data_IF_500353515191
#
_entry.id   IF_500353515191
#
_cell.length_a   1.000
_cell.length_b   1.000
_cell.length_c   1.000
_cell.angle_alpha   90.00
_cell.angle_beta   90.00
_cell.angle_gamma   90.00
#
_symmetry.space_group_name_H-M   'P 1'
#
loop_
_entity.id
_entity.type
_entity.pdbx_description
1 polymer ?
#
# COMPACT_ATOMS: atom_id res chain seq x y z
N UNK A 1 33.64 -13.67 3.46
CA UNK A 1 34.70 -12.39 3.53
C UNK A 1 33.92 -11.42 4.61
N UNK A 2 34.47 -11.14 5.47
CA UNK A 2 34.43 -11.24 6.79
C UNK A 2 34.16 -9.34 6.84
N UNK A 3 33.61 -9.06 7.56
CA UNK A 3 32.75 -7.87 8.60
C UNK A 3 31.73 -8.32 9.65
N UNK A 4 32.41 -8.24 10.74
CA UNK A 4 32.94 -7.60 12.27
C UNK A 4 32.18 -6.32 12.66
N UNK A 5 31.09 -6.97 13.24
CA UNK A 5 31.01 -6.13 14.59
C UNK A 5 30.42 -4.80 15.25
N UNK A 6 29.27 -4.31 15.48
CA UNK A 6 29.19 -3.37 16.31
C UNK A 6 28.21 -3.91 17.61
N UNK A 7 27.74 -3.74 18.38
CA UNK A 7 27.22 -3.86 19.71
C UNK A 7 27.79 -3.26 20.67
N UNK A 8 27.38 -3.14 21.85
CA UNK A 8 25.71 -2.58 22.14
C UNK A 8 25.34 -1.05 22.80
N UNK A 9 23.86 -0.83 23.33
CA UNK A 9 24.34 0.23 24.33
C UNK A 9 22.90 -0.62 25.16
N UNK A 10 23.11 -0.79 26.16
CA UNK A 10 22.04 -1.38 27.27
C UNK A 10 21.56 -0.21 28.23
N UNK A 11 20.27 -0.22 28.26
CA UNK A 11 20.13 0.32 29.79
C UNK A 11 19.17 -0.59 30.60
N UNK A 12 19.77 -0.16 31.80
CA UNK A 12 18.99 -1.41 32.96
C UNK A 12 17.59 -1.37 33.37
N UNK A 13 17.65 -2.90 34.20
CA UNK A 13 16.72 -3.33 35.16
C UNK A 13 16.22 -2.65 36.23
N UNK A 14 15.04 -2.39 36.22
CA UNK A 14 14.85 -2.13 38.12
C UNK A 14 13.59 -2.64 38.67
N UNK A 15 13.61 -4.04 38.83
CA UNK A 15 12.83 -5.04 40.32
C UNK A 15 12.67 -4.29 41.26
N UNK A 16 12.11 -3.93 42.45
CA UNK A 16 11.60 -3.76 43.72
C UNK A 16 10.53 -4.93 43.82
N UNK A 17 10.33 -5.75 44.50
CA UNK A 17 9.08 -6.40 45.37
C UNK A 17 9.17 -5.46 46.41
N UNK A 18 7.40 -5.42 47.21
CA UNK A 18 7.06 -6.29 48.11
C UNK A 18 5.64 -5.65 48.52
N UNK A 19 4.86 -6.14 48.79
CA UNK A 19 3.51 -6.57 49.30
C UNK A 19 3.04 -6.06 50.39
N UNK A 20 2.13 -5.70 50.57
CA UNK A 20 0.75 -5.63 51.38
C UNK A 20 -0.73 -6.49 51.04
N UNK A 21 -1.07 -7.35 51.94
CA UNK A 21 -2.17 -7.62 52.15
C UNK A 21 -3.08 -7.36 52.80
N UNK A 22 -4.19 -7.21 52.71
CA UNK A 22 -5.57 -6.97 53.91
C UNK A 22 -6.82 -7.35 52.99
N UNK A 23 -7.59 -8.04 53.67
CA UNK A 23 -8.72 -9.24 53.18
C UNK A 23 -10.07 -8.33 53.07
N UNK A 24 -11.04 -8.48 52.80
CA UNK A 24 -12.66 -8.81 52.55
C UNK A 24 -13.37 -9.93 51.70
N UNK A 25 -13.79 -10.74 52.53
CA UNK A 25 -14.13 -11.95 52.26
C UNK A 25 -15.99 -11.72 51.81
N UNK A 26 -16.23 -11.55 50.40
CA UNK A 26 -17.77 -11.40 50.47
C UNK A 26 -18.28 -12.91 49.60
N UNK A 27 -19.08 -13.24 49.97
CA UNK A 27 -19.96 -14.59 49.98
C UNK A 27 -19.64 -15.15 48.45
N UNK A 28 -19.49 -16.08 48.26
CA UNK A 28 -19.56 -16.98 46.94
C UNK A 28 -21.08 -17.70 46.85
N UNK A 29 -21.73 -16.72 46.17
CA UNK A 29 -22.40 -17.61 45.09
C UNK A 29 -21.94 -18.55 44.01
N UNK A 30 -22.45 -19.56 44.19
CA UNK A 30 -21.78 -20.63 43.32
C UNK A 30 -23.08 -20.74 41.94
N UNK A 31 -22.91 -19.43 41.21
CA UNK A 31 -23.21 -19.47 39.85
C UNK A 31 -22.43 -20.64 38.95
N UNK A 32 -23.15 -21.88 38.30
CA UNK A 32 -22.84 -22.97 37.35
C UNK A 32 -21.55 -22.36 36.74
N UNK A 33 -20.74 -22.75 36.28
CA UNK A 33 -19.53 -21.84 35.86
C UNK A 33 -20.39 -22.10 34.10
N UNK A 34 -20.48 -21.14 33.85
CA UNK A 34 -20.67 -20.48 32.51
C UNK A 34 -19.41 -20.94 32.15
N UNK A 35 -19.29 -22.21 31.32
CA UNK A 35 -18.01 -22.57 30.05
C UNK A 35 -18.35 -20.96 29.21
N UNK A 36 -17.52 -19.68 29.77
CA UNK A 36 -17.01 -19.34 28.53
C UNK A 36 -15.98 -19.54 27.91
N UNK A 37 -16.29 -20.14 26.12
CA UNK A 37 -15.39 -20.18 25.51
C UNK A 37 -14.22 -19.50 25.57
N UNK A 38 -13.02 -19.46 26.21
CA UNK A 38 -12.34 -18.74 26.40
C UNK A 38 -11.87 -17.95 25.00
N UNK A 39 -12.37 -16.43 24.72
CA UNK A 39 -11.69 -15.97 23.61
C UNK A 39 -10.59 -16.08 23.41
N UNK A 40 -10.66 -16.66 21.66
CA UNK A 40 -9.58 -17.06 20.75
C UNK A 40 -8.47 -15.84 20.38
N UNK A 41 -9.67 -14.82 20.03
CA UNK A 41 -8.59 -13.62 19.43
C UNK A 41 -9.32 -12.41 20.19
N UNK A 42 -8.23 -11.74 20.47
CA UNK A 42 -8.24 -10.51 21.47
C UNK A 42 -8.62 -9.04 20.51
N UNK A 43 -9.48 -8.45 21.48
CA UNK A 43 -9.90 -6.78 20.61
C UNK A 43 -9.40 -6.27 19.37
N UNK A 44 -7.96 -6.28 19.22
CA UNK A 44 -7.16 -5.91 18.30
C UNK A 44 -7.09 -6.82 16.87
N UNK A 45 -7.24 -8.31 16.98
CA UNK A 45 -7.78 -8.78 16.04
C UNK A 45 -9.12 -8.93 15.66
N UNK A 46 -10.12 -8.78 16.75
CA UNK A 46 -11.64 -8.64 16.51
C UNK A 46 -11.61 -7.28 15.62
N UNK A 47 -11.16 -6.31 15.77
CA UNK A 47 -10.94 -5.13 14.93
C UNK A 47 -10.18 -5.07 13.39
N UNK A 48 -9.25 -5.82 13.17
CA UNK A 48 -8.68 -6.17 12.56
C UNK A 48 -9.54 -7.29 11.43
N UNK A 49 -10.43 -8.23 12.11
CA UNK A 49 -11.33 -8.56 11.38
C UNK A 49 -12.24 -8.25 10.75
N UNK A 50 -13.05 -7.04 11.78
CA UNK A 50 -13.79 -6.25 10.69
C UNK A 50 -13.61 -5.03 9.84
N UNK A 51 -12.10 -4.64 10.07
CA UNK A 51 -11.56 -3.92 9.12
C UNK A 51 -11.60 -5.11 7.25
N UNK A 52 -11.42 -6.05 7.75
CA UNK A 52 -11.21 -6.86 6.21
C UNK A 52 -12.71 -6.89 6.16
N UNK A 53 -13.62 -7.45 7.02
CA UNK A 53 -15.03 -7.75 6.45
C UNK A 53 -15.72 -6.14 5.69
N UNK A 54 -15.07 -5.31 6.48
CA UNK A 54 -15.88 -3.53 5.88
C UNK A 54 -15.27 -3.54 4.58
N UNK A 55 -14.35 -3.07 4.24
CA UNK A 55 -13.50 -3.68 2.69
C UNK A 55 -13.81 -4.44 2.25
N UNK A 56 -13.79 -5.75 2.64
CA UNK A 56 -14.48 -6.56 1.91
C UNK A 56 -16.10 -6.53 1.34
N UNK A 57 -16.50 -6.19 1.71
CA UNK A 57 -18.02 -5.51 1.63
C UNK A 57 -18.19 -4.07 0.57
N UNK A 58 -16.79 -3.42 1.03
CA UNK A 58 -16.76 -2.96 -0.24
C UNK A 58 -16.73 -3.10 -1.67
N UNK A 59 -15.30 -3.81 -2.03
CA UNK A 59 -15.15 -4.22 -3.01
C UNK A 59 -16.01 -5.40 -3.85
N UNK A 60 -16.71 -5.85 -2.63
CA UNK A 60 -17.69 -6.75 -3.35
C UNK A 60 -19.36 -6.02 -4.35
N UNK A 61 -19.12 -4.49 -4.10
CA UNK A 61 -20.11 -3.89 -4.99
C UNK A 61 -19.49 -3.94 -5.95
N UNK A 62 -18.39 -4.15 -6.77
CA UNK A 62 -17.77 -3.60 -8.10
C UNK A 62 -18.11 -2.52 -8.71
N UNK A 63 -17.63 -1.25 -7.55
CA UNK A 63 -17.99 0.57 -7.85
C UNK A 63 -16.30 0.88 -8.00
N UNK A 64 -15.49 0.11 -7.39
CA UNK A 64 -13.88 0.65 -7.12
C UNK A 64 -13.34 0.32 -8.59
N UNK A 65 -13.15 -1.10 -8.85
CA UNK A 65 -12.67 -2.40 -9.50
C UNK A 65 -13.42 -3.17 -9.73
N UNK A 66 -14.09 -3.36 -10.64
CA UNK A 66 -14.91 -4.77 -11.31
C UNK A 66 -14.35 -5.99 -11.24
N UNK A 67 -14.62 -7.02 -9.99
CA UNK A 67 -14.32 -8.28 -10.33
C UNK A 67 -13.44 -8.31 -8.76
N UNK A 68 -12.67 -7.81 -8.53
CA UNK A 68 -11.76 -7.40 -7.13
C UNK A 68 -12.33 -7.91 -6.03
N UNK A 69 -12.28 -8.87 -5.39
CA UNK A 69 -12.69 -9.25 -4.56
C UNK A 69 -12.11 -9.64 -3.43
N UNK A 70 -11.80 -8.78 -2.60
CA UNK A 70 -10.53 -8.73 -1.17
C UNK A 70 -10.84 -9.53 -0.45
N UNK A 71 -12.40 -9.88 -0.48
CA UNK A 71 -12.77 -10.91 0.77
C UNK A 71 -12.83 -12.50 0.91
N UNK A 72 -12.05 -12.61 -0.66
CA UNK A 72 -11.93 -14.09 -1.17
C UNK A 72 -10.91 -14.75 -0.74
N UNK A 73 -9.62 -13.72 -0.77
CA UNK A 73 -8.38 -14.19 -0.80
C UNK A 73 -8.30 -15.24 0.36
N UNK A 74 -6.72 -16.29 0.71
CA UNK A 74 -6.62 -16.77 1.67
C UNK A 74 -5.83 -16.22 2.35
N UNK A 75 -6.06 -15.63 3.58
CA UNK A 75 -4.95 -15.11 4.33
C UNK A 75 -4.41 -15.81 5.42
N UNK A 76 -2.72 -15.69 6.07
CA UNK A 76 -2.80 -16.24 6.98
C UNK A 76 -2.04 -14.87 8.14
N UNK A 77 -2.83 -14.28 8.96
CA UNK A 77 -2.57 -13.22 9.59
C UNK A 77 -1.98 -13.64 10.89
N UNK A 78 -0.49 -13.23 11.43
CA UNK A 78 0.28 -13.59 12.57
C UNK A 78 0.35 -12.36 13.49
N UNK A 79 0.10 -12.11 14.56
CA UNK A 79 0.12 -11.32 15.50
C UNK A 79 1.86 -11.12 15.92
N UNK A 80 2.07 -10.15 16.14
CA UNK A 80 3.97 -10.34 16.46
C UNK A 80 3.76 -9.17 17.66
N UNK A 81 4.31 -9.16 18.95
CA UNK A 81 4.76 -8.82 20.26
C UNK A 81 6.53 -8.38 20.07
N UNK A 82 6.91 -7.57 21.03
CA UNK A 82 8.24 -7.57 21.08
C UNK A 82 9.15 -9.20 21.89
N UNK A 83 7.73 -10.26 22.14
CA UNK A 83 8.03 -11.56 22.53
C UNK A 83 8.26 -12.25 21.69
N UNK A 84 8.19 -11.39 20.38
CA UNK A 84 7.89 -13.14 18.99
C UNK A 84 5.94 -12.87 18.61
N UNK A 85 5.90 -14.18 17.66
CA UNK A 85 4.72 -14.35 17.49
C UNK A 85 3.56 -15.08 18.60
N UNK A 86 2.64 -14.46 19.37
CA UNK A 86 1.67 -15.42 20.22
C UNK A 86 0.19 -15.79 19.76
N UNK A 87 -0.10 -15.54 18.40
CA UNK A 87 -1.27 -16.10 18.07
C UNK A 87 -1.48 -15.52 16.33
N UNK A 88 -2.01 -16.33 15.59
CA UNK A 88 -2.40 -16.19 13.98
C UNK A 88 -3.66 -16.77 13.51
N UNK A 89 -3.74 -16.42 12.42
CA UNK A 89 -5.10 -16.69 11.65
C UNK A 89 -5.52 -16.41 10.76
N UNK A 90 -5.92 -18.17 10.38
CA UNK A 90 -6.17 -18.45 9.02
C UNK A 90 -8.04 -17.89 8.24
N UNK A 91 -7.67 -16.84 7.31
CA UNK A 91 -8.90 -16.36 6.61
C UNK A 91 -9.44 -17.39 5.46
N UNK A 92 -10.49 -17.75 5.51
CA UNK A 92 -10.86 -18.30 4.28
C UNK A 92 -10.68 -19.58 3.32
N UNK A 93 -9.97 -20.64 4.56
CA UNK A 93 -9.33 -21.94 4.12
C UNK A 93 -10.46 -22.32 3.36
N UNK A 94 -9.94 -23.18 2.07
CA UNK A 94 -10.57 -24.03 1.56
C UNK A 94 -11.07 -25.33 2.28
N UNK A 95 -10.48 -25.80 3.28
CA UNK A 95 -10.49 -26.67 4.05
C UNK A 95 -10.18 -26.47 5.96
N UNK A 96 -10.58 -26.46 6.63
CA UNK A 96 -9.91 -25.90 8.24
C UNK A 96 -8.59 -26.86 8.02
N UNK A 97 -7.58 -25.88 8.46
CA UNK A 97 -6.38 -26.68 8.75
C UNK A 97 -5.88 -27.77 10.22
N UNK A 98 -5.06 -28.90 9.78
CA UNK A 98 -5.29 -29.66 11.26
C UNK A 98 -4.87 -29.07 12.37
N UNK A 99 -5.38 -28.86 13.51
CA UNK A 99 -5.49 -28.33 15.16
C UNK A 99 -5.38 -27.47 15.03
N UNK A 100 -6.35 -26.26 14.09
CA UNK A 100 -6.92 -25.11 13.83
C UNK A 100 -8.41 -24.93 14.49
N UNK A 101 -8.76 -23.81 14.94
CA UNK A 101 -9.48 -23.73 16.23
C UNK A 101 -10.54 -22.61 15.62
N UNK A 102 -11.82 -22.85 14.92
CA UNK A 102 -12.78 -21.81 14.32
C UNK A 102 -12.95 -20.55 15.48
N UNK A 103 -13.32 -19.65 15.42
CA UNK A 103 -13.91 -18.68 15.45
C UNK A 103 -15.37 -18.62 15.76
N UNK A 104 -15.69 -18.24 16.20
CA UNK A 104 -17.18 -17.94 16.50
C UNK A 104 -17.57 -16.93 15.49
N UNK A 105 -19.05 -16.50 15.08
CA UNK A 105 -19.76 -15.79 14.53
C UNK A 105 -19.23 -13.76 14.41
N UNK A 106 -19.59 -14.11 16.09
CA UNK A 106 -19.15 -12.49 16.69
C UNK A 106 -18.40 -12.47 16.18
N UNK A 107 -17.00 -13.12 16.94
CA UNK A 107 -15.40 -13.14 17.18
C UNK A 107 -14.91 -12.93 15.96
N UNK A 108 -15.65 -13.34 14.76
CA UNK A 108 -15.01 -13.42 13.30
C UNK A 108 -15.80 -12.63 12.83
N UNK A 109 -16.63 -11.62 13.57
CA UNK A 109 -17.13 -10.72 12.02
C UNK A 109 -17.94 -10.72 10.92
N UNK A 110 -18.54 -12.72 11.30
CA UNK A 110 -18.79 -12.52 10.00
C UNK A 110 -18.17 -13.46 9.18
N UNK A 111 -16.80 -13.68 8.99
CA UNK A 111 -15.43 -13.61 7.84
C UNK A 111 -15.24 -15.78 8.53
N UNK A 112 -14.94 -15.79 7.92
CA UNK A 112 -14.56 -18.17 7.81
C UNK A 112 -13.47 -17.84 8.72
N UNK A 113 -12.60 -17.72 10.03
CA UNK A 113 -11.53 -17.66 10.86
C UNK A 113 -11.50 -18.54 11.33
N UNK A 114 -10.42 -19.00 11.38
CA UNK A 114 -9.45 -19.96 12.34
C UNK A 114 -8.60 -19.98 13.50
N UNK A 115 -8.55 -19.62 14.33
CA UNK A 115 -6.84 -19.73 14.68
C UNK A 115 -6.16 -20.57 14.88
N UNK A 116 -4.88 -20.44 14.28
CA UNK A 116 -4.08 -21.72 14.08
C UNK A 116 -2.64 -21.63 14.13
N UNK A 117 -2.15 -21.59 15.35
CA UNK A 117 -0.83 -21.50 15.78
C UNK A 117 0.26 -22.47 15.52
N UNK A 118 -0.10 -22.99 15.05
CA UNK A 118 1.16 -24.17 14.66
C UNK A 118 2.25 -23.72 13.61
N UNK A 119 1.89 -22.73 12.99
CA UNK A 119 3.26 -22.67 11.69
C UNK A 119 3.71 -21.21 11.69
N UNK A 120 3.26 -20.62 13.31
CA UNK A 120 3.72 -18.91 13.54
C UNK A 120 5.36 -18.90 13.86
N UNK A 121 6.03 -19.84 14.25
CA UNK A 121 7.20 -19.59 14.50
C UNK A 121 8.18 -19.61 12.69
N UNK A 122 7.41 -20.68 11.62
CA UNK A 122 8.03 -20.55 10.70
C UNK A 122 7.56 -19.15 9.82
N UNK A 123 6.51 -19.33 10.21
CA UNK A 123 5.83 -17.49 9.58
C UNK A 123 7.13 -16.55 9.77
N UNK A 124 7.15 -16.24 11.24
CA UNK A 124 8.55 -15.64 11.90
C UNK A 124 9.19 -15.80 11.39
N UNK A 125 10.01 -16.49 11.14
CA UNK A 125 11.36 -17.29 10.44
C UNK A 125 11.14 -16.22 9.22
N UNK A 126 10.47 -16.68 8.58
CA UNK A 126 10.25 -16.33 7.01
C UNK A 126 10.13 -14.65 6.91
N UNK A 127 8.96 -13.84 7.68
CA UNK A 127 8.62 -12.57 7.55
C UNK A 127 10.01 -11.65 7.95
N UNK A 128 10.74 -11.97 9.30
CA UNK A 128 11.81 -11.84 9.89
C UNK A 128 13.11 -12.30 9.78
N UNK A 129 13.54 -12.93 8.78
CA UNK A 129 14.88 -13.78 8.87
C UNK A 129 15.39 -12.82 7.85
N UNK A 130 16.78 -13.43 7.40
CA UNK A 130 17.45 -12.71 6.56
C UNK A 130 17.30 -12.29 5.32
N UNK A 131 16.64 -12.58 4.87
CA UNK A 131 15.55 -12.42 3.41
C UNK A 131 14.33 -11.51 3.51
N UNK A 132 13.57 -11.53 4.78
CA UNK A 132 12.55 -11.11 4.99
C UNK A 132 12.40 -9.97 4.44
N UNK A 133 11.22 -9.31 4.26
CA UNK A 133 10.83 -8.05 4.39
C UNK A 133 10.22 -7.36 5.78
N UNK A 134 10.22 -8.00 6.76
CA UNK A 134 9.63 -8.00 7.98
C UNK A 134 8.51 -6.86 7.97
N UNK A 135 7.32 -7.52 7.11
CA UNK A 135 6.24 -7.36 6.93
C UNK A 135 5.05 -8.49 6.29
N UNK A 136 5.30 -8.81 5.04
CA UNK A 136 4.62 -10.06 4.42
C UNK A 136 5.26 -10.99 4.11
N UNK A 137 4.39 -11.92 3.17
CA UNK A 137 4.85 -13.01 2.00
C UNK A 137 3.89 -13.14 0.95
N UNK A 138 3.22 -13.55 0.22
CA UNK A 138 2.53 -13.84 -1.17
C UNK A 138 2.36 -15.21 -0.99
N UNK A 139 3.49 -16.25 -0.79
CA UNK A 139 2.93 -17.56 -0.79
C UNK A 139 3.48 -18.36 0.54
N UNK A 140 2.36 -18.65 1.65
CA UNK A 140 2.71 -19.34 2.51
C UNK A 140 2.35 -20.44 2.82
N UNK A 141 2.45 -21.78 2.54
CA UNK A 141 2.03 -22.89 1.94
C UNK A 141 1.82 -23.32 3.91
N UNK A 142 0.23 -23.77 3.90
CA UNK A 142 -0.24 -24.10 5.17
C UNK A 142 -1.13 -25.57 4.21
N UNK A 143 -0.77 -27.30 4.88
CA UNK A 143 -1.42 -28.36 3.95
C UNK A 143 -1.90 -28.10 2.75
N UNK A 144 -0.90 -27.72 1.59
CA UNK A 144 -1.19 -27.87 0.19
C UNK A 144 -1.61 -26.65 -0.18
N UNK A 145 -2.28 -25.60 0.81
CA UNK A 145 -2.75 -24.42 -0.12
C UNK A 145 -1.93 -23.05 0.53
N UNK A 146 -1.69 -22.40 -0.33
CA UNK A 146 -1.12 -20.83 -0.37
C UNK A 146 -1.91 -19.78 0.29
N UNK A 147 -1.51 -18.85 1.01
CA UNK A 147 -1.74 -18.03 1.91
C UNK A 147 -1.21 -17.34 1.62
N UNK A 148 -1.43 -15.77 1.22
CA UNK A 148 -0.75 -14.68 2.09
C UNK A 148 -0.57 -14.17 3.37
N UNK A 149 0.43 -14.58 3.46
CA UNK A 149 1.20 -14.14 5.00
C UNK A 149 1.53 -12.62 5.34
N UNK A 150 0.89 -12.05 6.62
CA UNK A 150 1.50 -10.76 7.00
C UNK A 150 1.50 -10.71 8.03
N UNK A 151 1.80 -9.81 9.32
CA UNK A 151 2.87 -9.65 10.19
C UNK A 151 1.49 -8.40 11.07
N UNK A 152 1.16 -8.34 12.22
CA UNK A 152 0.57 -7.18 12.21
C UNK A 152 0.49 -6.87 13.84
N UNK A 153 0.49 -6.18 14.55
CA UNK A 153 0.81 -5.59 15.51
C UNK A 153 -0.15 -4.89 16.99
N UNK A 154 -0.03 -4.59 18.22
CA UNK A 154 -1.18 -3.84 18.64
C UNK A 154 -1.26 -2.33 18.18
N UNK A 155 -0.30 -2.41 17.28
CA UNK A 155 -0.76 -1.01 16.70
C UNK A 155 -1.31 -0.59 15.99
N UNK A 156 -2.88 -1.49 15.84
CA UNK A 156 -3.82 -1.22 15.28
C UNK A 156 -4.99 -0.74 16.50
N UNK A 157 -4.51 -0.86 17.57
CA UNK A 157 -6.02 -1.01 18.61
C UNK A 157 -6.01 0.98 18.42
N UNK A 158 -7.69 1.12 18.97
CA UNK A 158 -8.21 2.26 19.32
C UNK A 158 -7.38 3.47 19.52
N UNK A 159 -7.00 4.15 18.90
CA UNK A 159 -5.85 5.53 19.55
C UNK A 159 -5.03 5.16 19.42
N UNK A 160 -4.05 4.12 18.84
CA UNK A 160 -2.68 4.66 17.77
C UNK A 160 -3.34 5.21 16.37
N UNK A 161 -2.42 5.90 16.09
CA UNK A 161 -1.86 6.82 15.27
C UNK A 161 -2.57 6.62 13.79
N UNK A 162 -2.98 5.29 13.19
CA UNK A 162 -3.11 4.78 12.05
C UNK A 162 -3.83 2.97 12.51
N UNK A 163 -4.88 3.18 12.78
CA UNK A 163 -5.93 1.74 12.71
C UNK A 163 -6.20 0.93 11.44
N UNK A 164 -5.56 1.92 10.43
CA UNK A 164 -5.68 1.28 9.03
C UNK A 164 -5.01 0.74 8.29
N UNK A 165 -3.59 0.66 8.73
CA UNK A 165 -2.39 0.80 8.15
C UNK A 165 -2.14 -0.72 8.08
N UNK A 166 -2.54 -2.41 8.45
CA UNK A 166 -2.20 -3.58 8.21
C UNK A 166 -3.57 -3.83 7.36
N UNK A 167 -4.67 -3.26 7.19
CA UNK A 167 -5.87 -3.51 6.42
C UNK A 167 -5.06 -2.99 5.17
N UNK A 168 -4.95 -1.85 5.10
CA UNK A 168 -4.96 -1.19 4.04
C UNK A 168 -3.12 -2.00 3.08
N UNK A 169 -2.36 -1.98 3.97
CA UNK A 169 -1.44 -2.65 3.13
C UNK A 169 -1.61 -4.49 2.39
N UNK A 170 -2.63 -5.22 3.30
CA UNK A 170 -3.09 -6.25 3.02
C UNK A 170 -3.79 -5.75 1.25
N UNK A 171 -4.65 -4.74 1.69
CA UNK A 171 -5.79 -4.66 0.45
C UNK A 171 -4.54 -4.17 -0.56
N UNK A 172 -3.59 -3.50 -0.62
CA UNK A 172 -2.74 -3.22 -1.54
C UNK A 172 -1.90 -4.62 -2.07
N UNK A 173 -1.56 -5.50 -1.50
CA UNK A 173 -0.84 -6.40 -1.99
C UNK A 173 -1.50 -7.41 -2.17
N UNK A 174 -2.05 -8.00 -1.83
CA UNK A 174 -3.79 -8.77 -2.07
C UNK A 174 -4.06 -8.78 -3.38
N UNK A 175 -4.52 -7.06 -3.72
CA UNK A 175 -4.50 -6.83 -5.19
C UNK A 175 -3.34 -6.83 -6.33
N UNK A 176 -2.05 -7.57 -5.77
CA UNK A 176 -1.27 -7.73 -7.02
C UNK A 176 -1.65 -9.23 -7.23
N UNK A 177 -2.20 -9.83 -6.30
CA UNK A 177 -2.69 -11.50 -7.00
C UNK A 177 -3.71 -10.88 -7.88
N UNK A 178 -4.28 -9.92 -7.89
CA UNK A 178 -5.20 -9.72 -8.91
C UNK A 178 -5.28 -9.64 -10.06
N UNK A 179 -3.65 -9.10 -10.18
CA UNK A 179 -3.22 -8.19 -11.12
C UNK A 179 -2.29 -9.51 -11.67
N UNK A 180 -1.90 -10.62 -10.95
CA UNK A 180 -1.34 -11.96 -11.80
C UNK A 180 -1.55 -12.43 -13.21
N UNK A 181 -3.10 -12.37 -12.96
CA UNK A 181 -3.98 -12.73 -14.56
C UNK A 181 -3.68 -11.91 -15.63
N UNK A 182 -3.27 -10.60 -15.29
CA UNK A 182 -3.47 -9.42 -16.85
C UNK A 182 -2.51 -9.61 -17.61
N UNK A 183 -3.01 -9.28 -18.81
CA UNK A 183 -1.88 -9.13 -19.67
C UNK A 183 -0.91 -8.36 -19.39
N UNK A 184 0.74 -8.84 -19.58
CA UNK A 184 2.12 -8.18 -19.20
C UNK A 184 1.83 -6.77 -20.26
N UNK A 185 1.93 -5.72 -19.38
CA UNK A 185 2.77 -4.45 -20.34
C UNK A 185 3.70 -4.56 -21.15
N UNK A 186 3.60 -4.17 -22.83
CA UNK A 186 4.42 -4.69 -23.65
C UNK A 186 5.44 -3.75 -23.07
N UNK A 187 7.29 -4.51 -23.29
CA UNK A 187 8.42 -4.28 -23.53
C UNK A 187 8.60 -3.64 -21.71
N UNK A 188 7.53 -3.98 -20.41
CA UNK A 188 7.59 -3.39 -19.61
C UNK A 188 9.16 -3.87 -18.66
N UNK A 189 9.81 -3.35 -17.88
CA UNK A 189 11.51 -3.37 -17.49
C UNK A 189 11.17 -2.64 -16.21
N UNK A 190 11.68 -3.00 -15.27
CA UNK A 190 12.54 -3.03 -13.82
C UNK A 190 13.77 -2.46 -13.40
N UNK A 191 14.40 -1.46 -14.02
CA UNK A 191 15.66 -1.35 -13.77
C UNK A 191 15.80 0.19 -12.90
N UNK A 192 15.60 0.37 -11.59
CA UNK A 192 16.14 1.24 -10.70
C UNK A 192 17.64 1.78 -10.97
N UNK A 193 18.19 0.81 -10.84
CA UNK A 193 19.94 1.46 -11.09
C UNK A 193 19.89 2.36 -11.99
N UNK A 194 19.67 1.90 -13.01
CA UNK A 194 19.90 2.88 -14.45
C UNK A 194 18.84 4.06 -15.07
N UNK A 195 17.97 4.18 -13.81
CA UNK A 195 16.67 5.10 -14.06
C UNK A 195 17.23 6.37 -14.86
N UNK A 196 17.05 7.19 -14.97
CA UNK A 196 17.30 8.29 -15.85
C UNK A 196 17.21 9.33 -15.10
N UNK A 197 18.31 10.07 -15.05
CA UNK A 197 18.44 11.55 -14.51
C UNK A 197 18.98 13.05 -15.58
N UNK A 198 18.29 13.91 -15.48
CA UNK A 198 18.69 14.14 -15.81
C UNK A 198 17.46 16.12 -15.45
N UNK A 199 18.60 16.84 -15.38
CA UNK A 199 17.80 18.06 -14.67
C UNK A 199 15.96 18.63 -15.39
N UNK A 200 16.21 18.15 -16.76
CA UNK A 200 15.12 18.33 -17.81
C UNK A 200 13.85 17.10 -16.91
N UNK A 201 14.24 16.19 -16.81
CA UNK A 201 13.51 15.00 -16.30
C UNK A 201 13.01 15.17 -14.95
N UNK A 202 13.94 15.60 -14.24
CA UNK A 202 13.47 15.63 -12.24
C UNK A 202 12.97 16.74 -12.39
N UNK A 203 12.55 18.00 -13.72
CA UNK A 203 11.52 19.05 -13.15
C UNK A 203 10.06 19.09 -13.65
N UNK A 204 10.04 17.51 -14.59
CA UNK A 204 8.92 17.10 -14.90
C UNK A 204 8.51 16.50 -14.24
N UNK A 205 9.08 15.39 -13.54
CA UNK A 205 9.02 14.34 -12.80
C UNK A 205 8.27 15.06 -11.10
N UNK A 206 8.80 16.00 -11.14
CA UNK A 206 8.81 16.65 -9.55
C UNK A 206 7.62 17.06 -10.12
N UNK A 207 7.31 17.94 -11.05
CA UNK A 207 5.78 18.75 -11.51
C UNK A 207 4.37 17.56 -11.39
N UNK A 208 5.33 16.68 -12.21
CA UNK A 208 3.76 15.86 -12.62
C UNK A 208 2.93 15.22 -10.71
N UNK A 209 4.44 14.81 -10.10
CA UNK A 209 3.65 14.76 -8.28
C UNK A 209 2.92 16.19 -8.11
N UNK A 210 3.34 17.30 -8.15
CA UNK A 210 2.90 18.43 -7.40
C UNK A 210 1.73 19.19 -8.11
N UNK A 211 1.74 18.48 -9.24
CA UNK A 211 -0.05 18.88 -9.90
C UNK A 211 -0.85 17.54 -9.48
N UNK A 212 -0.64 16.54 -9.02
CA UNK A 212 -1.17 15.36 -8.71
C UNK A 212 -1.65 15.14 -7.21
N UNK A 213 -0.32 16.08 -6.15
CA UNK A 213 -0.34 15.45 -4.71
C UNK A 213 -1.76 15.33 -3.53
N UNK A 214 -2.53 16.19 -4.47
CA UNK A 214 -4.10 17.04 -3.76
C UNK A 214 -4.65 15.68 -4.00
N UNK A 215 -5.02 14.97 -4.59
CA UNK A 215 -5.53 13.80 -5.26
C UNK A 215 -6.38 13.05 -4.26
N UNK A 216 -6.95 12.36 -4.01
CA UNK A 216 -8.36 12.80 -4.27
C UNK A 216 -8.75 13.97 -3.60
N UNK A 217 -9.23 14.62 -4.24
CA UNK A 217 -9.54 15.81 -3.73
C UNK A 217 -11.05 15.74 -4.24
N UNK A 218 -11.81 16.05 -2.34
CA UNK A 218 -13.25 16.30 -2.57
C UNK A 218 -13.64 17.65 -2.31
N UNK A 219 -14.80 18.17 -3.03
CA UNK A 219 -15.58 17.95 -4.38
C UNK A 219 -14.63 18.42 -5.37
N UNK A 220 -14.05 17.62 -6.18
CA UNK A 220 -13.29 17.50 -7.65
C UNK A 220 -14.56 18.07 -8.99
N UNK A 221 -14.11 19.12 -8.94
CA UNK A 221 -14.91 19.84 -10.68
C UNK A 221 -14.10 19.15 -11.35
N UNK A 222 -14.76 18.41 -12.39
CA UNK A 222 -14.65 17.61 -13.58
C UNK A 222 -13.86 17.69 -14.46
N UNK A 223 -14.17 19.37 -14.67
CA UNK A 223 -12.90 19.98 -15.88
C UNK A 223 -11.52 20.38 -15.03
N UNK A 224 -11.72 20.15 -13.74
CA UNK A 224 -10.40 20.76 -12.92
C UNK A 224 -9.57 19.33 -13.29
N UNK A 225 -10.02 18.04 -13.17
CA UNK A 225 -9.86 16.83 -12.98
C UNK A 225 -9.10 16.59 -14.62
N UNK A 226 -9.90 16.92 -15.93
CA UNK A 226 -9.59 16.86 -16.67
C UNK A 226 -8.59 17.70 -17.46
N UNK A 227 -7.95 18.93 -17.17
CA UNK A 227 -7.20 19.92 -17.04
C UNK A 227 -5.74 19.04 -16.57
N UNK A 228 -5.77 18.38 -15.45
CA UNK A 228 -4.80 17.71 -14.47
C UNK A 228 -4.35 16.65 -15.66
N UNK A 229 -5.63 15.74 -15.96
CA UNK A 229 -5.02 14.68 -16.91
C UNK A 229 -4.22 15.03 -18.25
N UNK A 230 -4.87 16.24 -18.64
CA UNK A 230 -3.87 16.51 -19.77
C UNK A 230 -3.13 17.52 -19.32
N UNK A 231 -2.14 17.94 -18.36
CA UNK A 231 -1.01 18.06 -18.58
C UNK A 231 -0.16 16.80 -18.27
N UNK A 232 -0.68 15.60 -17.11
CA UNK A 232 -0.27 14.29 -16.90
C UNK A 232 0.05 13.81 -18.46
N UNK A 233 -0.37 13.97 -19.15
CA UNK A 233 0.01 13.11 -20.54
C UNK A 233 0.73 13.95 -20.96
N UNK A 234 0.65 14.92 -20.85
CA UNK A 234 1.83 16.05 -21.76
C UNK A 234 3.09 16.07 -21.31
N UNK A 235 3.17 15.94 -19.46
CA UNK A 235 4.24 15.79 -19.12
C UNK A 235 4.73 14.15 -19.31
N UNK A 236 4.15 12.99 -19.22
CA UNK A 236 4.63 11.70 -19.50
C UNK A 236 5.39 11.60 -21.32
N UNK A 237 4.33 12.18 -21.88
CA UNK A 237 4.75 12.25 -23.29
C UNK A 237 6.23 13.15 -23.24
N UNK A 238 6.50 14.21 -22.88
CA UNK A 238 7.90 15.11 -22.52
C UNK A 238 9.12 14.34 -22.32
N UNK A 239 8.81 13.75 -21.24
CA UNK A 239 9.56 12.63 -20.76
C UNK A 239 10.22 11.99 -21.81
N UNK A 240 9.04 11.23 -22.06
CA UNK A 240 9.63 9.72 -23.23
C UNK A 240 10.51 10.09 -24.09
N UNK A 241 10.12 11.65 -24.56
CA UNK A 241 10.86 12.20 -25.54
C UNK A 241 12.55 12.41 -25.06
N UNK A 242 12.48 12.71 -24.06
CA UNK A 242 14.01 13.24 -23.61
C UNK A 242 14.27 12.12 -22.88
N UNK A 243 13.92 10.60 -22.49
CA UNK A 243 14.82 9.77 -22.29
C UNK A 243 15.93 9.05 -22.80
N UNK A 244 17.39 9.69 -22.49
CA UNK A 244 18.27 9.06 -22.75
C UNK A 244 19.08 7.45 -22.61
N UNK A 245 18.02 6.70 -22.27
CA UNK A 245 18.16 5.24 -21.77
C UNK A 245 17.61 4.80 -23.42
N UNK A 246 18.72 3.59 -23.27
CA UNK A 246 18.14 2.70 -24.93
C UNK A 246 16.94 1.79 -24.63
N UNK A 247 16.84 1.55 -23.35
CA UNK A 247 15.56 0.62 -22.96
C UNK A 247 14.29 1.48 -22.57
N UNK A 248 14.36 2.57 -22.70
CA UNK A 248 13.15 3.92 -22.40
C UNK A 248 12.54 3.45 -21.76
N UNK A 249 13.29 3.51 -20.56
CA UNK A 249 13.08 3.48 -18.94
C UNK A 249 11.97 4.12 -18.83
N UNK A 250 11.60 5.63 -18.97
CA UNK A 250 10.42 6.43 -18.62
C UNK A 250 9.15 5.32 -19.31
N UNK A 251 9.13 5.00 -20.20
CA UNK A 251 7.74 4.16 -21.23
C UNK A 251 8.20 2.84 -20.56
N UNK A 252 9.00 1.89 -20.60
CA UNK A 252 8.91 0.56 -20.18
C UNK A 252 9.03 0.23 -18.26
N UNK A 253 9.82 1.31 -17.78
CA UNK A 253 9.63 1.34 -16.49
C UNK A 253 8.72 2.02 -15.35
N UNK A 254 8.78 3.57 -15.65
CA UNK A 254 7.67 4.67 -15.02
C UNK A 254 6.06 4.24 -15.54
N UNK A 255 5.87 4.11 -16.79
CA UNK A 255 4.39 3.90 -17.12
C UNK A 255 4.09 2.68 -16.75
N UNK A 256 4.87 1.14 -16.41
CA UNK A 256 4.77 0.07 -15.92
C UNK A 256 4.35 -0.08 -14.48
N UNK A 257 5.63 0.86 -13.84
CA UNK A 257 5.14 1.33 -12.58
C UNK A 257 4.14 1.57 -12.00
N UNK A 258 3.74 2.87 -12.94
CA UNK A 258 2.18 3.84 -12.55
C UNK A 258 1.06 2.47 -12.65
N UNK A 259 0.89 1.56 -13.71
CA UNK A 259 -0.07 0.67 -13.30
C UNK A 259 0.37 -0.41 -11.98
N UNK A 260 1.44 -0.80 -12.31
CA UNK A 260 1.70 -2.40 -11.36
C UNK A 260 1.58 -1.75 -9.86
N UNK A 261 1.78 -0.53 -9.17
CA UNK A 261 1.97 -0.10 -7.71
C UNK A 261 0.72 1.17 -7.69
N UNK A 262 0.43 1.92 -9.14
CA UNK A 262 -0.40 2.85 -8.86
C UNK A 262 -2.00 1.97 -8.86
N UNK A 263 -2.28 0.66 -9.27
CA UNK A 263 -3.88 0.18 -9.24
C UNK A 263 -4.05 -0.16 -8.26
N UNK A 264 -2.64 -0.90 -7.52
CA UNK A 264 -2.98 -1.37 -5.35
C UNK A 264 -3.08 -0.15 -4.88
N UNK A 265 -2.35 0.66 -5.18
CA UNK A 265 -2.34 1.66 -4.31
C UNK A 265 -3.92 2.60 -4.58
N UNK A 266 -4.39 2.80 -5.97
CA UNK A 266 -5.45 3.31 -5.62
C UNK A 266 -7.29 2.44 -5.31
N UNK A 267 -6.88 1.17 -5.35
CA UNK A 267 -7.05 0.44 -4.85
C UNK A 267 -7.58 0.47 -3.21
N UNK A 268 -6.33 0.81 -2.37
CA UNK A 268 -5.91 0.99 -0.99
C UNK A 268 -6.65 1.99 -0.18
N UNK A 269 -6.46 3.58 -1.39
CA UNK A 269 -6.80 5.03 -0.87
C UNK A 269 -8.43 4.86 -1.05
N UNK A 270 -9.25 4.26 -2.12
CA UNK A 270 -10.30 4.54 -2.43
C UNK A 270 -11.42 3.85 -1.61
N UNK A 271 -11.25 2.68 -1.42
CA UNK A 271 -11.39 1.27 -0.31
C UNK A 271 -11.43 1.93 1.10
N UNK A 272 -10.59 2.46 1.17
CA UNK A 272 -10.23 3.40 2.98
C UNK A 272 -11.12 4.52 3.25
N UNK A 273 -11.21 5.22 2.09
CA UNK A 273 -12.36 6.68 2.08
C UNK A 273 -13.38 6.10 2.38
N UNK A 274 -13.90 5.15 1.43
CA UNK A 274 -15.06 4.16 1.40
C UNK A 274 -15.38 4.20 3.29
N UNK A 275 -14.40 3.36 3.74
CA UNK A 275 -14.33 2.83 5.11
C UNK A 275 -14.26 3.36 6.36
N UNK A 276 -13.09 3.66 6.40
CA UNK A 276 -12.74 4.94 7.11
C UNK A 276 -12.84 6.19 7.05
N UNK A 277 -13.39 6.83 8.66
CA UNK A 277 -13.27 8.72 8.61
C UNK A 277 -12.50 9.19 8.25
N UNK A 278 -12.33 10.10 7.92
CA UNK A 278 -11.27 11.33 7.08
C UNK A 278 -10.43 11.32 8.48
N UNK A 279 -10.77 11.58 9.56
CA UNK A 279 -9.74 11.84 10.66
C UNK A 279 -8.50 10.72 10.40
N UNK A 280 -8.85 9.59 10.38
CA UNK A 280 -8.33 8.54 11.09
C UNK A 280 -7.31 8.02 9.67
N UNK A 281 -7.09 8.58 8.49
CA UNK A 281 -6.41 7.93 7.48
C UNK A 281 -5.73 8.52 6.52
N UNK A 282 -4.61 9.40 5.79
CA UNK A 282 -4.21 9.89 4.69
C UNK A 282 -4.95 10.02 3.82
N UNK A 283 -5.62 11.19 3.71
CA UNK A 283 -6.76 11.33 2.33
C UNK A 283 -6.14 11.51 0.93
N UNK A 284 -5.04 11.33 0.67
CA UNK A 284 -3.85 11.75 -0.77
C UNK A 284 -3.26 10.50 -0.90
N UNK A 285 -3.22 10.32 -1.94
CA UNK A 285 -2.52 9.42 -2.50
C UNK A 285 -0.76 9.38 -2.90
N UNK A 286 -0.67 10.93 -2.95
CA UNK A 286 0.86 11.91 -2.73
C UNK A 286 0.99 12.27 -1.90
N UNK A 287 2.15 12.81 -2.00
CA UNK A 287 3.23 13.68 -1.06
C UNK A 287 3.68 14.79 -1.37
N UNK A 288 4.04 15.84 -1.34
CA UNK A 288 4.84 16.82 -1.55
C UNK A 288 6.71 16.60 -1.69
N UNK A 289 7.33 16.26 -3.01
CA UNK A 289 8.42 15.87 -2.74
C UNK A 289 9.36 16.55 -2.07
N UNK A 290 9.19 18.11 -1.54
CA UNK A 290 9.76 18.68 -0.95
C UNK A 290 9.64 18.46 0.69
N UNK A 291 9.07 17.18 1.09
CA UNK A 291 9.06 16.39 2.26
C UNK A 291 9.99 16.06 2.69
N UNK A 292 10.76 15.25 1.54
CA UNK A 292 11.80 14.56 1.63
C UNK A 292 13.46 15.15 2.02
N UNK A 293 14.29 14.49 2.78
CA UNK A 293 15.42 15.11 3.03
C UNK A 293 16.13 14.17 2.18
N UNK A 294 16.45 14.46 0.98
CA UNK A 294 17.29 13.58 0.61
C UNK A 294 19.06 13.88 -0.12
N UNK A 295 19.85 12.97 0.30
CA UNK A 295 21.40 13.52 0.72
C UNK A 295 22.61 12.93 -0.42
N UNK A 296 21.79 11.83 -1.26
CA UNK A 296 22.62 10.94 -2.58
C UNK A 296 21.90 11.51 -3.72
N UNK A 297 22.90 11.14 -4.76
CA UNK A 297 22.07 11.02 -6.38
C UNK A 297 21.59 9.75 -6.50
N UNK A 298 22.04 8.61 -5.29
CA UNK A 298 21.49 6.90 -5.40
C UNK A 298 20.06 7.40 -4.88
N UNK A 299 19.68 7.88 -3.56
CA UNK A 299 18.74 8.56 -3.10
C UNK A 299 17.89 9.44 -3.92
N UNK A 300 18.07 10.00 -4.92
CA UNK A 300 17.29 10.50 -5.72
C UNK A 300 16.76 9.30 -6.56
N UNK A 301 17.40 8.91 -7.52
CA UNK A 301 17.33 7.72 -8.39
C UNK A 301 16.32 7.29 -7.78
N UNK A 302 16.38 6.55 -6.39
CA UNK A 302 15.27 5.71 -5.81
C UNK A 302 14.08 6.73 -5.88
N UNK A 303 13.85 7.84 -5.39
CA UNK A 303 12.49 8.55 -5.10
C UNK A 303 12.33 8.72 -6.79
N UNK A 304 12.64 8.82 -7.56
CA UNK A 304 12.06 9.05 -9.16
C UNK A 304 11.69 7.83 -9.65
N UNK A 305 12.86 6.50 -9.65
CA UNK A 305 12.49 5.36 -10.03
C UNK A 305 11.47 4.57 -9.25
N UNK A 306 11.05 4.82 -7.84
CA UNK A 306 10.77 3.88 -7.00
C UNK A 306 8.83 4.67 -6.22
N UNK A 307 9.44 6.10 -5.84
CA UNK A 307 8.50 6.98 -5.12
C UNK A 307 7.72 7.59 -5.55
N UNK A 308 8.00 8.22 -6.49
CA UNK A 308 6.97 9.39 -7.42
C UNK A 308 5.80 8.06 -8.28
N UNK A 309 6.24 7.28 -8.91
CA UNK A 309 4.78 6.81 -9.28
C UNK A 309 3.85 6.14 -8.47
N UNK A 310 3.77 6.01 -7.34
CA UNK A 310 3.05 5.19 -6.45
C UNK A 310 2.33 6.65 -6.11
N UNK A 311 2.36 7.90 -6.23
CA UNK A 311 1.37 9.03 -6.32
C UNK A 311 1.10 9.16 -7.68
N UNK A 312 1.51 9.53 -9.00
CA UNK A 312 1.12 9.80 -9.94
C UNK A 312 0.03 8.66 -10.51
N UNK A 313 0.92 7.35 -10.76
CA UNK A 313 -0.04 6.33 -11.06
C UNK A 313 -1.94 6.03 -10.85
N UNK A 314 -1.72 5.85 -9.20
CA UNK A 314 -3.58 6.12 -9.06
C UNK A 314 -4.03 7.35 -8.80
N UNK A 315 -3.09 8.63 -8.58
CA UNK A 315 -3.89 9.95 -9.45
C UNK A 315 -4.39 10.23 -10.92
N UNK A 316 -3.88 9.31 -11.53
CA UNK A 316 -4.03 9.15 -12.88
C UNK A 316 -5.26 8.49 -13.06
N UNK A 317 -5.03 7.21 -12.36
CA UNK A 317 -6.32 6.05 -12.41
C UNK A 317 -7.43 6.71 -11.77
N UNK A 318 -7.47 7.35 -10.82
CA UNK A 318 -8.56 7.96 -10.02
C UNK A 318 -9.46 9.05 -10.95
N UNK A 319 -8.92 9.83 -12.22
CA UNK A 319 -9.52 11.19 -12.87
C UNK A 319 -9.26 10.24 -13.97
N UNK A 320 -9.27 9.43 -14.13
CA UNK A 320 -9.84 8.36 -15.36
C UNK A 320 -11.27 7.62 -14.87
N UNK A 321 -11.35 7.54 -13.67
CA UNK A 321 -12.30 6.79 -12.93
C UNK A 321 -13.11 7.60 -13.05
N UNK A 322 -13.21 9.07 -12.41
CA UNK A 322 -13.77 9.76 -12.28
C UNK A 322 -14.63 10.23 -13.58
N UNK A 323 -13.52 10.33 -14.73
CA UNK A 323 -14.21 11.07 -15.96
C UNK A 323 -14.73 9.91 -16.96
N UNK A 324 -15.24 8.49 -16.05
CA UNK A 324 -16.36 7.54 -16.83
C UNK A 324 -15.42 6.74 -17.62
N UNK A 325 -13.65 6.32 -17.71
CA UNK A 325 -13.14 5.95 -18.81
C UNK A 325 -12.95 4.21 -18.21
N UNK A 326 -13.04 3.53 -18.91
CA UNK A 326 -13.01 1.91 -17.95
C UNK A 326 -11.44 1.90 -17.84
N UNK A 327 -11.57 1.70 -16.66
CA UNK A 327 -9.98 1.49 -16.35
C UNK A 327 -9.12 0.29 -15.74
N UNK A 328 -10.31 -0.59 -16.28
CA UNK A 328 -9.79 -2.23 -15.87
C UNK A 328 -9.67 -2.20 -17.34
N UNK A 329 -9.52 -1.54 -18.23
CA UNK A 329 -9.19 -1.89 -19.65
C UNK A 329 -7.13 -2.14 -19.20
N UNK A 330 -6.71 -1.36 -17.92
CA UNK A 330 -5.37 -1.69 -17.88
C UNK A 330 -4.92 -3.20 -17.54
N UNK A 331 -6.28 -4.01 -17.58
CA UNK A 331 -5.96 -5.80 -17.53
C UNK A 331 -5.42 -6.18 -18.48
N UNK A 332 -5.34 -5.59 -19.73
CA UNK A 332 -5.54 -5.79 -20.81
C UNK A 332 -3.84 -5.16 -21.67
N UNK A 333 -3.34 -5.24 -20.74
CA UNK A 333 -1.05 -4.46 -20.46
C UNK A 333 -1.98 -3.29 -20.86
N UNK A 334 -2.31 -2.28 -20.15
CA UNK A 334 -2.25 -1.28 -20.89
C UNK A 334 -1.88 -0.62 -19.17
N UNK A 335 -0.86 1.15 -19.79
CA UNK A 335 -0.84 1.74 -18.43
C UNK A 335 -2.09 2.84 -18.12
N UNK A 336 -1.99 3.72 -17.20
CA UNK A 336 -2.50 4.55 -17.01
C UNK A 336 -2.67 5.70 -18.46
N UNK A 337 -1.39 6.04 -18.43
CA UNK A 337 -0.65 7.14 -19.76
C UNK A 337 -1.50 6.33 -20.81
N UNK A 338 -1.37 5.37 -21.23
CA UNK A 338 -2.40 4.69 -22.30
C UNK A 338 -3.73 4.89 -22.65
N UNK A 339 -4.42 4.96 -21.44
CA UNK A 339 -5.70 5.05 -21.16
C UNK A 339 -5.63 6.77 -21.38
N UNK A 340 -5.00 7.24 -20.23
CA UNK A 340 -5.41 8.73 -20.95
C UNK A 340 -5.38 9.61 -21.82
N UNK A 341 -4.06 8.85 -22.89
CA UNK A 341 -3.58 9.32 -24.34
C UNK A 341 -4.78 9.03 -25.02
N UNK A 342 -5.49 7.76 -25.17
CA UNK A 342 -6.50 7.49 -25.90
C UNK A 342 -7.83 8.01 -25.45
N UNK A 343 -7.91 8.18 -24.53
CA UNK A 343 -8.93 9.28 -23.86
C UNK A 343 -9.40 10.78 -24.27
N UNK A 344 -7.71 11.20 -24.63
CA UNK A 344 -7.75 13.32 -24.67
C UNK A 344 -7.62 13.16 -25.89
N UNK A 345 -6.80 12.26 -26.84
CA UNK A 345 -6.65 12.08 -28.18
C UNK A 345 -6.07 13.65 -28.39
N UNK A 346 -5.60 13.90 -27.64
CA UNK A 346 -4.35 15.23 -27.97
C UNK A 346 -3.66 15.81 -28.92
N UNK A 347 -3.50 16.39 -30.07
CA UNK A 347 -2.71 16.72 -31.13
C UNK A 347 -1.40 17.20 -30.18
N UNK A 348 -0.12 17.28 -31.05
CA UNK A 348 1.67 17.94 -30.35
C UNK A 348 0.99 19.05 -29.97
N UNK A 349 0.15 19.76 -30.62
CA UNK A 349 -0.17 21.28 -30.20
C UNK A 349 -0.30 21.80 -28.82
N UNK A 350 -1.87 20.48 -28.69
CA UNK A 350 -2.46 20.61 -27.60
C UNK A 350 -1.79 20.10 -26.08
N UNK A 351 -0.72 18.57 -26.61
CA UNK A 351 0.13 18.55 -25.06
C UNK A 351 1.42 19.76 -25.30
N UNK A 352 1.66 20.28 -25.66
CA UNK A 352 2.81 21.40 -25.74
C UNK A 352 2.20 22.64 -25.28
N UNK A 353 1.22 22.70 -25.33
CA UNK A 353 -0.17 23.76 -24.58
C UNK A 353 -0.17 23.25 -23.04
N UNK A 354 -0.78 22.05 -22.70
CA UNK A 354 -1.10 21.70 -21.39
C UNK A 354 0.19 21.57 -20.36
N UNK A 355 1.54 21.33 -21.79
CA UNK A 355 3.03 21.38 -20.87
C UNK A 355 3.20 22.69 -20.02
N UNK A 356 3.17 23.65 -21.39
CA UNK A 356 3.05 25.18 -20.71
C UNK A 356 2.10 25.49 -19.47
N UNK A 357 0.87 25.15 -19.65
CA UNK A 357 -0.01 25.10 -18.27
C UNK A 357 0.46 25.10 -17.10
N UNK A 358 0.98 23.49 -17.06
CA UNK A 358 1.71 22.80 -16.07
C UNK A 358 2.56 23.48 -15.18
N UNK A 359 3.62 24.23 -16.12
CA UNK A 359 4.92 24.86 -16.07
C UNK A 359 4.28 26.47 -15.36
N UNK A 360 2.95 26.68 -15.03
CA UNK A 360 2.57 27.76 -14.68
C UNK A 360 1.95 27.62 -13.08
N UNK A 361 2.02 26.06 -12.93
CA UNK A 361 2.19 26.58 -11.43
C UNK A 361 2.76 26.96 -10.11
N UNK A 362 2.50 27.68 -9.36
CA UNK A 362 2.97 28.42 -8.33
C UNK A 362 4.29 28.02 -7.84
N UNK A 363 4.45 27.01 -7.47
CA UNK A 363 5.68 26.50 -7.47
C UNK A 363 7.02 26.06 -7.81
N UNK A 364 6.54 26.23 -9.65
CA UNK A 364 7.25 26.04 -10.58
C UNK A 364 8.93 26.40 -10.26
N UNK A 365 9.39 27.99 -10.22
CA UNK A 365 10.53 27.78 -9.76
C UNK A 365 11.40 27.22 -8.50
N UNK A 366 10.60 26.68 -7.55
CA UNK A 366 10.96 26.10 -6.76
C UNK A 366 11.42 24.17 -6.86
N UNK A 367 10.77 24.06 -8.08
CA UNK A 367 10.29 22.80 -8.68
C UNK A 367 12.24 22.96 -8.85
N UNK A 368 12.21 24.08 -10.12
CA UNK A 368 14.13 23.95 -10.77
C UNK A 368 14.50 23.90 -10.25
N UNK A 369 14.78 24.69 -8.89
CA UNK A 369 15.80 24.39 -7.99
C UNK A 369 16.09 23.74 -7.62
N UNK A 370 15.15 22.66 -6.69
CA UNK A 370 15.08 21.24 -6.48
C UNK A 370 15.54 20.57 -7.70
N UNK A 371 15.59 20.37 -8.87
CA UNK A 371 15.75 19.87 -9.61
C UNK A 371 17.43 19.83 -10.00
N UNK A 372 17.83 21.11 -9.91
CA UNK A 372 19.22 21.41 -9.96
C UNK A 372 20.01 21.30 -8.47
N UNK A 373 19.18 21.25 -7.35
CA UNK A 373 19.93 20.56 -6.20
C UNK A 373 20.21 19.26 -5.85
N UNK A 374 19.29 18.47 -6.29
CA UNK A 374 19.31 16.90 -6.35
C UNK A 374 19.94 16.23 -7.61
N UNK A 375 20.42 17.56 -8.60
CA UNK A 375 21.11 17.38 -9.98
C UNK A 375 22.84 17.00 -9.32
N UNK A 376 22.84 17.87 -8.39
CA UNK A 376 24.27 18.37 -8.00
C UNK A 376 24.70 17.31 -6.70
N UNK A 377 23.86 16.57 -6.27
CA UNK A 377 24.26 15.56 -4.98
C UNK A 377 25.03 14.49 -6.05
N UNK A 378 25.68 13.89 -5.58
CA UNK A 378 27.32 13.37 -5.55
C UNK A 378 26.66 11.83 -5.76
#
# INVERSE_FOLDING_TARGET
MTHAKSNPFSFIIFLFFSACILSSAEKCSQSDPVVRNAELAKPVDELLFSHIKGLGDIYAKDEIWKGYAYHTYRQYLVHFTEKGPDRAFVINPPTPPKGAIRLDAQEGKGLVIYRYDLRMKEAHDLVFGPEGNGTFEFTFDIAGNNYYLQAYSDDLSEGSGDTSRAVSFSTHELFHRYQDNWENVPDSKQDFDNFPLTVELLELQILCQEIMKELPSYPSELSALKQILRQYVAIRSKEMELDPTPDQLIRNHELYQEQMEGSPKYIETMGNLQFFTKSTTPVHFSYSIFEFSIETKAEVRGMMGQSVYYGTGPGAIYILDRLGVNIEAMEQGKTPYDLAKAYLNMSKSERDQALREAKMIKNWPEIQAKAREWMALK
#
